data_IF_943149409876
#
_entry.id   IF_943149409876
#
_cell.length_a   1.000
_cell.length_b   1.000
_cell.length_c   1.000
_cell.angle_alpha   90.00
_cell.angle_beta   90.00
_cell.angle_gamma   90.00
#
_symmetry.space_group_name_H-M   'P 1'
#
loop_
_entity.id
_entity.type
_entity.pdbx_description
1 polymer ?
#
# COMPACT_ATOMS: atom_id res chain seq x y z
N UNK A 1 6.03 -0.77 9.50
CA UNK A 1 5.05 -0.47 10.10
C UNK A 1 4.42 -0.12 11.59
N UNK A 2 4.70 -1.83 11.95
CA UNK A 2 4.37 -1.97 13.52
C UNK A 2 5.16 -1.40 14.26
N UNK A 3 6.70 -1.35 14.02
CA UNK A 3 7.39 -0.60 14.86
C UNK A 3 7.32 0.70 15.63
N UNK A 4 6.41 0.75 15.01
CA UNK A 4 5.93 2.58 15.26
C UNK A 4 5.22 2.94 16.48
N UNK A 5 4.07 1.72 15.98
CA UNK A 5 3.07 1.99 17.06
C UNK A 5 2.74 1.01 18.48
N UNK A 6 4.39 0.36 18.38
CA UNK A 6 4.80 -0.65 19.53
C UNK A 6 5.47 0.43 20.45
N UNK A 7 6.05 1.76 20.09
CA UNK A 7 6.32 2.85 21.19
C UNK A 7 4.85 2.94 21.95
N UNK A 8 3.81 3.05 21.81
CA UNK A 8 2.46 3.10 22.30
C UNK A 8 2.55 2.61 23.32
N UNK A 9 2.26 3.21 24.91
CA UNK A 9 1.82 2.81 26.16
C UNK A 9 0.64 1.68 25.79
N UNK A 10 0.00 1.65 25.24
CA UNK A 10 -1.40 1.27 25.45
C UNK A 10 -1.14 0.12 23.91
N UNK A 11 -0.08 -0.12 23.21
CA UNK A 11 -0.59 -0.72 22.58
C UNK A 11 -0.11 -2.48 22.68
N UNK A 12 -1.23 -3.00 22.19
CA UNK A 12 -1.56 -4.37 22.28
C UNK A 12 -1.50 -5.55 20.63
N UNK A 13 -0.61 -5.71 19.69
CA UNK A 13 -0.97 -6.48 18.21
C UNK A 13 -2.06 -7.06 18.41
N UNK A 14 -2.51 -8.24 19.82
CA UNK A 14 -3.46 -8.90 19.70
C UNK A 14 -5.40 -8.35 19.80
N UNK A 15 -4.96 -6.95 20.22
CA UNK A 15 -6.33 -6.38 20.84
C UNK A 15 -7.13 -5.31 19.36
N UNK A 16 -8.66 -5.62 19.30
CA UNK A 16 -9.45 -4.78 18.47
C UNK A 16 -9.17 -3.70 18.06
N UNK A 17 -9.01 -2.83 19.24
CA UNK A 17 -8.29 -1.33 19.43
C UNK A 17 -7.32 -1.20 18.76
N UNK A 18 -6.37 -1.98 18.50
CA UNK A 18 -5.07 -1.83 17.90
C UNK A 18 -5.63 -2.42 16.07
N UNK A 19 -5.69 -3.34 15.64
CA UNK A 19 -6.56 -3.41 14.77
C UNK A 19 -7.47 -2.54 13.84
N UNK A 20 -8.27 -1.87 14.46
CA UNK A 20 -9.16 -0.64 14.18
C UNK A 20 -7.94 0.76 13.85
N UNK A 21 -7.30 0.62 14.75
CA UNK A 21 -6.13 2.05 14.88
C UNK A 21 -5.53 2.06 13.54
N UNK A 22 -4.71 0.60 12.76
CA UNK A 22 -4.36 0.34 11.96
C UNK A 22 -5.03 0.70 10.48
N UNK A 23 -6.35 0.25 10.64
CA UNK A 23 -7.30 0.63 9.49
C UNK A 23 -7.63 2.16 9.55
N UNK A 24 -7.45 2.93 10.40
CA UNK A 24 -8.07 4.55 10.47
C UNK A 24 -6.76 5.09 10.14
N UNK A 25 -5.54 5.01 10.45
CA UNK A 25 -4.39 5.27 10.14
C UNK A 25 -4.07 4.80 8.07
N UNK A 26 -4.23 3.95 7.58
CA UNK A 26 -4.43 3.64 6.19
C UNK A 26 -5.40 3.87 5.46
N UNK A 27 -6.73 4.48 6.46
CA UNK A 27 -7.66 4.58 5.23
C UNK A 27 -7.02 6.62 5.74
N UNK A 28 -6.53 7.20 6.44
CA UNK A 28 -6.63 8.52 6.82
C UNK A 28 -5.72 8.79 5.18
N UNK A 29 -4.25 7.98 5.50
CA UNK A 29 -2.71 8.04 4.38
C UNK A 29 -3.34 7.92 3.11
N UNK A 30 -4.13 7.03 2.89
CA UNK A 30 -4.41 6.85 1.27
C UNK A 30 -5.63 7.79 1.02
N UNK A 31 -6.21 8.33 1.93
CA UNK A 31 -7.41 9.82 1.21
C UNK A 31 -6.40 11.33 1.04
N UNK A 32 -5.80 11.20 2.04
CA UNK A 32 -4.61 12.39 1.85
C UNK A 32 -4.03 12.28 0.91
N UNK A 33 -3.08 10.76 0.15
CA UNK A 33 -2.63 10.92 -0.92
C UNK A 33 -3.40 11.02 -2.09
N UNK A 34 -4.39 10.59 -2.09
CA UNK A 34 -5.13 10.48 -3.74
C UNK A 34 -7.11 10.31 -3.52
N UNK A 35 -7.26 10.90 -2.18
CA UNK A 35 -9.12 11.05 -1.83
C UNK A 35 -9.59 10.22 -1.74
N UNK A 36 -9.35 9.44 -1.71
CA UNK A 36 -10.23 7.72 -1.58
C UNK A 36 -9.37 6.90 -0.06
N UNK A 37 -10.35 6.36 0.41
CA UNK A 37 -10.07 5.33 1.53
C UNK A 37 -9.57 4.23 0.60
N UNK A 38 -8.72 2.99 0.78
CA UNK A 38 -8.46 1.80 0.64
C UNK A 38 -9.62 0.80 -0.29
N UNK A 39 -10.53 0.52 0.31
CA UNK A 39 -11.35 0.06 -0.24
C UNK A 39 -11.91 0.93 -1.67
N UNK A 40 -12.47 2.22 -1.29
CA UNK A 40 -12.98 3.11 -2.62
C UNK A 40 -12.03 2.71 -3.50
N UNK A 41 -10.69 2.99 -3.40
CA UNK A 41 -9.79 2.32 -4.23
C UNK A 41 -10.16 1.31 -5.07
N UNK A 42 -9.83 0.43 -4.58
CA UNK A 42 -10.11 -0.99 -5.49
C UNK A 42 -11.37 -0.76 -5.83
N UNK A 43 -11.90 -0.55 -5.15
CA UNK A 43 -13.56 -0.66 -5.43
C UNK A 43 -13.85 0.16 -6.83
N UNK A 44 -12.75 1.51 -7.20
CA UNK A 44 -13.10 2.13 -8.21
C UNK A 44 -12.42 1.84 -9.09
N UNK A 45 -11.43 1.28 -9.10
CA UNK A 45 -9.96 1.00 -10.38
C UNK A 45 -9.93 -0.14 -10.19
N UNK A 46 -10.30 -1.63 -9.92
CA UNK A 46 -10.76 -2.87 -10.39
C UNK A 46 -11.63 -3.06 -11.23
N UNK A 47 -10.89 -3.44 -12.71
CA UNK A 47 -11.40 -3.08 -13.59
C UNK A 47 -11.26 -4.47 -15.01
N UNK A 48 -12.15 -5.59 -15.51
CA UNK A 48 -11.43 -6.22 -16.46
C UNK A 48 -10.99 -5.67 -18.21
N UNK A 49 -11.87 -4.80 -18.19
CA UNK A 49 -11.56 -4.19 -19.49
C UNK A 49 -10.09 -3.15 -19.28
N UNK A 50 -9.07 -3.15 -18.32
CA UNK A 50 -7.82 -2.29 -18.25
C UNK A 50 -6.64 -3.29 -18.19
N UNK A 51 -5.65 -3.02 -18.98
CA UNK A 51 -4.58 -3.65 -18.84
C UNK A 51 -4.45 -4.54 -17.45
N UNK A 52 -3.93 -5.58 -16.97
CA UNK A 52 -3.48 -5.72 -15.72
C UNK A 52 -4.53 -5.33 -14.58
N UNK A 53 -6.14 -5.70 -15.30
CA UNK A 53 -7.27 -5.31 -14.32
C UNK A 53 -7.15 -3.81 -13.74
N UNK A 54 -6.29 -2.98 -14.17
CA UNK A 54 -5.90 -1.38 -13.99
C UNK A 54 -4.73 -1.64 -12.58
N UNK A 55 -4.23 -2.20 -12.53
CA UNK A 55 -2.93 -2.71 -11.31
C UNK A 55 -1.80 -1.97 -12.39
N UNK A 56 -1.73 -1.41 -11.15
CA UNK A 56 -0.03 -0.85 -11.45
C UNK A 56 0.96 -1.04 -11.46
N UNK A 57 1.01 -1.76 -10.04
CA UNK A 57 2.31 -2.77 -9.66
C UNK A 57 1.63 -3.89 -9.38
N UNK A 58 2.16 -5.15 -9.80
CA UNK A 58 1.97 -6.40 -8.98
C UNK A 58 3.24 -7.03 -8.67
N UNK A 59 3.00 -8.47 -8.25
CA UNK A 59 3.98 -9.55 -7.85
C UNK A 59 5.17 -10.30 -9.56
N UNK A 60 5.98 -10.61 -8.69
CA UNK A 60 6.45 -10.96 -9.97
C UNK A 60 6.01 -12.19 -10.67
N UNK A 61 5.92 -12.33 -11.88
CA UNK A 61 4.67 -13.34 -12.29
C UNK A 61 3.52 -13.43 -12.88
N UNK A 62 3.13 -11.94 -12.79
CA UNK A 62 1.77 -11.51 -13.37
C UNK A 62 0.96 -11.06 -12.34
N UNK A 63 -0.32 -10.73 -12.42
CA UNK A 63 -1.72 -10.41 -11.61
C UNK A 63 -2.26 -11.47 -10.71
N UNK A 64 -1.77 -11.30 -9.76
CA UNK A 64 -2.74 -13.01 -8.62
C UNK A 64 -3.62 -12.05 -8.01
N UNK A 65 -4.47 -12.92 -7.56
CA UNK A 65 -5.70 -12.66 -6.43
C UNK A 65 -4.87 -12.10 -5.62
N UNK A 66 -3.90 -12.07 -4.54
CA UNK A 66 -3.54 -11.14 -3.55
C UNK A 66 -2.82 -10.00 -4.25
N UNK A 67 -2.62 -9.52 -5.17
CA UNK A 67 -2.48 -8.16 -6.17
C UNK A 67 -3.65 -7.12 -6.33
N UNK A 68 -4.89 -8.02 -6.12
CA UNK A 68 -5.93 -7.32 -6.90
C UNK A 68 -6.73 -7.02 -5.04
N UNK A 69 -6.46 -7.46 -4.05
CA UNK A 69 -6.72 -7.17 -3.31
C UNK A 69 -5.59 -6.02 -2.21
N UNK A 70 -4.46 -5.45 -2.91
CA UNK A 70 -3.67 -4.52 -2.45
C UNK A 70 -3.81 -3.34 -3.25
N UNK A 71 -4.72 -2.07 -2.15
CA UNK A 71 -5.01 -0.66 -2.73
C UNK A 71 -3.79 -0.08 -3.24
N UNK A 72 -2.39 -0.26 -3.10
CA UNK A 72 -1.29 0.15 -3.47
C UNK A 72 -1.12 -0.07 -4.58
N UNK A 73 -1.84 -1.28 -4.99
CA UNK A 73 -1.13 -1.94 -6.40
C UNK A 73 -1.77 -0.99 -7.84
N UNK A 74 -3.29 -0.35 -7.15
CA UNK A 74 -4.42 0.69 -8.49
C UNK A 74 -3.40 2.13 -8.20
N UNK A 75 -2.46 2.27 -7.38
CA UNK A 75 -1.56 3.76 -7.26
C UNK A 75 -0.98 3.75 -8.60
N UNK A 76 -1.14 5.58 -8.98
CA UNK A 76 -0.07 6.04 -10.20
C UNK A 76 1.26 6.29 -9.35
N UNK A 77 2.17 6.17 -9.85
CA UNK A 77 3.59 6.77 -9.69
C UNK A 77 3.33 8.02 -8.67
N UNK A 78 2.94 9.04 -8.64
CA UNK A 78 2.52 10.39 -8.05
C UNK A 78 1.97 9.99 -6.94
N UNK A 79 0.70 9.52 -7.23
CA UNK A 79 -0.02 8.86 -5.87
C UNK A 79 0.41 8.01 -5.04
N UNK A 80 1.52 6.86 -5.27
CA UNK A 80 2.54 5.76 -4.47
C UNK A 80 3.99 7.04 -3.78
N UNK A 81 4.14 8.05 -4.95
CA UNK A 81 5.49 8.92 -3.89
C UNK A 81 4.69 9.66 -3.40
N UNK A 82 3.51 10.31 -3.44
CA UNK A 82 2.93 11.07 -2.13
C UNK A 82 2.65 10.59 -0.99
N UNK A 83 1.77 9.23 -1.35
CA UNK A 83 1.54 8.02 -0.43
C UNK A 83 3.14 7.87 0.63
N UNK A 84 4.08 7.62 0.10
CA UNK A 84 5.26 7.03 0.75
C UNK A 84 5.84 7.91 1.69
N UNK A 85 5.61 9.42 0.82
CA UNK A 85 6.51 10.38 1.84
C UNK A 85 6.09 10.62 3.05
N UNK A 86 4.47 10.70 2.97
CA UNK A 86 3.61 11.21 4.03
C UNK A 86 3.75 10.03 4.87
N UNK A 87 3.48 8.98 4.57
CA UNK A 87 4.30 7.66 5.57
C UNK A 87 5.67 7.85 5.77
N UNK A 88 6.33 8.09 5.32
CA UNK A 88 7.78 8.57 5.54
C UNK A 88 7.73 9.14 6.77
N UNK A 89 7.26 10.95 6.52
CA UNK A 89 7.09 11.94 7.24
C UNK A 89 6.61 11.83 8.90
N UNK A 90 5.53 10.66 8.67
CA UNK A 90 4.55 10.10 9.74
C UNK A 90 5.89 9.52 10.98
N UNK A 91 6.84 8.86 10.04
CA UNK A 91 7.65 7.80 10.69
C UNK A 91 8.54 8.68 11.63
N UNK A 92 9.21 9.55 10.86
CA UNK A 92 10.17 10.61 11.39
C UNK A 92 9.65 11.33 12.62
N UNK A 93 8.46 11.58 12.55
CA UNK A 93 7.51 12.52 13.50
C UNK A 93 7.80 11.33 14.87
N UNK A 94 7.33 10.38 14.78
CA UNK A 94 7.47 9.55 15.84
C UNK A 94 8.66 8.88 16.16
N UNK A 95 9.36 9.29 15.34
CA UNK A 95 11.13 8.53 15.88
C UNK A 95 11.37 9.59 17.17
N UNK A 96 11.28 11.17 16.41
CA UNK A 96 11.39 12.29 17.80
C UNK A 96 10.82 12.18 18.81
N UNK A 97 9.48 11.96 18.99
CA UNK A 97 8.74 11.33 19.79
C UNK A 97 9.65 10.34 20.65
N UNK A 98 9.41 9.33 20.29
CA UNK A 98 10.29 8.31 21.01
C UNK A 98 11.53 8.51 21.86
N UNK A 99 12.72 9.60 20.63
CA UNK A 99 13.28 10.02 21.52
C UNK A 99 13.65 11.20 22.41
N UNK A 100 12.68 11.49 22.62
CA UNK A 100 12.26 13.01 23.70
C UNK A 100 11.44 12.18 24.69
N UNK A 101 11.15 10.47 24.78
CA UNK A 101 10.96 9.76 25.73
C UNK A 101 9.15 10.07 26.15
N UNK A 102 8.37 10.99 25.02
CA UNK A 102 6.96 11.66 25.75
C UNK A 102 5.77 10.11 25.67
N UNK A 103 5.50 9.82 26.48
CA UNK A 103 4.50 9.23 26.47
C UNK A 103 2.97 9.37 25.27
N UNK A 104 3.08 8.77 24.73
CA UNK A 104 2.26 8.32 23.59
C UNK A 104 1.18 7.19 23.48
N UNK A 105 -0.06 7.63 23.14
CA UNK A 105 -1.32 6.79 23.24
C UNK A 105 -1.68 6.33 21.95
N UNK A 106 -2.19 5.25 21.09
CA UNK A 106 -2.70 5.26 20.45
C UNK A 106 -3.65 6.21 19.57
N UNK A 107 -4.42 6.58 20.41
CA UNK A 107 -4.92 7.85 20.34
C UNK A 107 -4.71 9.20 19.84
N UNK A 108 -3.75 9.22 20.33
CA UNK A 108 -2.35 10.75 20.21
C UNK A 108 -2.09 10.40 18.74
N UNK A 109 -1.52 9.62 18.31
CA UNK A 109 -1.09 9.13 16.71
C UNK A 109 -2.15 9.30 15.71
N UNK A 110 -3.31 9.01 15.89
CA UNK A 110 -4.17 9.31 15.60
C UNK A 110 -4.49 11.08 15.23
N UNK A 111 -4.46 12.09 16.21
CA UNK A 111 -4.48 13.11 15.97
C UNK A 111 -3.43 13.55 15.96
N UNK A 112 -1.85 13.38 15.95
CA UNK A 112 -0.76 13.92 15.08
C UNK A 112 -0.70 13.61 13.58
N UNK A 113 -1.37 12.39 13.34
CA UNK A 113 -1.39 12.37 11.39
C UNK A 113 -2.45 13.19 11.18
N UNK A 114 -3.77 13.49 11.91
CA UNK A 114 -4.36 14.25 10.92
C UNK A 114 -3.84 15.72 11.27
N UNK A 115 -2.98 15.91 12.20
CA UNK A 115 -1.99 17.44 12.06
C UNK A 115 -0.97 17.42 10.98
N UNK A 116 -0.20 15.98 10.46
CA UNK A 116 0.84 16.27 9.81
C UNK A 116 -0.18 16.16 8.64
N UNK A 117 -1.16 15.66 7.99
CA UNK A 117 -1.90 15.43 6.98
C UNK A 117 -2.50 16.95 6.56
N UNK A 118 -2.87 17.81 7.63
CA UNK A 118 -2.87 19.29 7.32
C UNK A 118 -1.71 20.24 7.07
N UNK A 119 -0.42 19.84 7.60
CA UNK A 119 0.46 20.66 7.26
C UNK A 119 0.93 20.50 5.97
N UNK A 120 0.47 18.96 4.91
CA UNK A 120 0.74 18.90 3.44
C UNK A 120 -0.44 19.74 2.87
N UNK A 121 -0.98 20.54 3.55
CA UNK A 121 -2.34 21.07 2.79
C UNK A 121 -3.41 19.70 2.18
N UNK A 122 -3.19 18.58 2.89
CA UNK A 122 -3.99 17.73 2.48
C UNK A 122 -5.81 17.36 3.14
N UNK A 123 -6.08 16.87 2.25
CA UNK A 123 -7.53 16.64 2.99
C UNK A 123 -7.75 15.23 4.08
N UNK A 124 -8.60 15.92 5.21
CA UNK A 124 -8.53 14.48 6.65
C UNK A 124 -9.47 14.03 6.39
N UNK A 125 -9.23 12.69 6.11
CA UNK A 125 -10.77 11.64 6.00
C UNK A 125 -11.05 12.20 7.56
N UNK A 126 -12.47 12.36 7.83
CA UNK A 126 -13.51 12.52 8.81
C UNK A 126 -14.75 11.37 8.88
N UNK A 127 -14.78 10.63 8.09
CA UNK A 127 -15.65 9.84 7.78
C UNK A 127 -15.28 8.41 7.59
N UNK A 128 -16.08 7.28 7.50
CA UNK A 128 -15.41 6.19 7.83
C UNK A 128 -14.88 5.64 5.82
N UNK A 129 -15.79 6.20 5.26
CA UNK A 129 -15.79 6.36 3.28
C UNK A 129 -17.27 5.31 2.74
N UNK A 130 -17.18 5.50 1.51
CA UNK A 130 -18.40 4.63 1.39
C UNK A 130 -18.85 2.94 0.38
N UNK A 131 -17.44 2.84 0.89
CA UNK A 131 -16.93 1.77 0.41
C UNK A 131 -16.33 0.57 1.23
N UNK A 132 -17.17 -0.29 1.83
CA UNK A 132 -17.10 -1.62 2.85
C UNK A 132 -16.06 -2.18 1.89
N UNK A 133 -14.97 -3.15 3.05
CA UNK A 133 -13.69 -3.40 2.60
C UNK A 133 -14.25 -5.31 2.04
N UNK A 134 -15.22 -5.73 2.44
CA UNK A 134 -15.74 -6.67 1.34
C UNK A 134 -16.64 -6.25 0.60
N UNK A 135 -17.13 -5.34 -0.48
CA UNK A 135 -17.50 -4.49 -1.05
C UNK A 135 -16.34 -4.61 -1.85
N UNK A 136 -15.92 -4.16 -1.73
CA UNK A 136 -14.31 -3.93 -2.44
C UNK A 136 -13.69 -5.07 -2.80
N UNK A 137 -13.37 -6.38 -1.97
CA UNK A 137 -13.02 -7.39 -2.03
C UNK A 137 -14.39 -8.30 -3.58
N UNK A 138 -14.85 -8.21 -3.00
CA UNK A 138 -16.32 -9.04 -3.64
C UNK A 138 -15.93 -8.44 -5.17
N UNK A 139 -15.75 -7.27 -5.33
CA UNK A 139 -15.71 -6.61 -6.91
C UNK A 139 -14.50 -7.04 -7.52
N UNK A 140 -13.33 -6.74 -6.61
CA UNK A 140 -11.77 -7.29 -6.64
C UNK A 140 -11.34 -8.61 -7.46
N UNK A 141 -11.94 -9.08 -7.00
CA UNK A 141 -12.56 -10.46 -7.28
C UNK A 141 -13.13 -11.45 -8.12
N UNK A 142 -14.35 -10.48 -8.53
CA UNK A 142 -15.07 -10.59 -9.44
C UNK A 142 -14.37 -10.21 -11.26
N UNK A 143 -13.98 -8.69 -10.72
CA UNK A 143 -13.16 -8.52 -11.77
C UNK A 143 -11.91 -9.43 -12.49
N UNK A 144 -11.60 -9.84 -11.58
CA UNK A 144 -9.89 -10.93 -11.53
C UNK A 144 -10.12 -12.41 -11.96
N UNK A 145 -11.72 -12.83 -11.50
CA UNK A 145 -12.17 -13.94 -12.46
C UNK A 145 -12.31 -13.94 -13.84
N UNK A 146 -13.05 -12.80 -14.23
CA UNK A 146 -13.00 -12.11 -15.95
C UNK A 146 -11.67 -12.15 -16.68
N UNK A 147 -10.60 -11.98 -16.06
CA UNK A 147 -9.22 -11.76 -16.39
C UNK A 147 -8.71 -13.10 -16.57
N UNK A 148 -9.08 -13.50 -15.87
CA UNK A 148 -8.48 -15.54 -15.64
C UNK A 148 -9.43 -15.93 -17.14
N UNK A 149 -10.96 -15.87 -17.43
CA UNK A 149 -11.41 -16.47 -18.67
C UNK A 149 -10.81 -15.57 -19.89
N UNK A 150 -10.28 -14.70 -19.52
CA UNK A 150 -9.77 -14.01 -20.60
C UNK A 150 -8.04 -14.03 -21.21
N UNK A 151 -8.24 -14.11 -22.94
CA UNK A 151 -6.36 -14.48 -23.17
C UNK A 151 -5.85 -12.92 -23.01
N UNK A 152 -4.19 -12.97 -22.52
CA UNK A 152 -3.85 -12.05 -22.05
C UNK A 152 -3.34 -11.45 -23.68
N UNK A 153 -3.76 -9.65 -23.59
CA UNK A 153 -2.97 -8.97 -24.81
C UNK A 153 -2.28 -9.08 -25.10
N UNK A 154 -1.85 -8.70 -26.50
CA UNK A 154 0.09 -8.04 -26.94
C UNK A 154 0.87 -7.72 -26.23
N UNK A 155 0.14 -6.57 -25.48
CA UNK A 155 0.42 -5.32 -24.85
C UNK A 155 1.00 -5.96 -23.01
N UNK A 156 0.53 -6.60 -22.85
CA UNK A 156 0.75 -7.61 -21.17
C UNK A 156 1.74 -8.65 -21.77
N UNK A 157 1.23 -9.34 -23.06
CA UNK A 157 2.77 -10.40 -23.09
C UNK A 157 3.84 -9.78 -23.37
N UNK A 158 4.26 -8.42 -24.05
CA UNK A 158 5.37 -7.77 -24.52
C UNK A 158 5.80 -7.44 -22.57
N UNK A 159 4.86 -6.92 -22.31
CA UNK A 159 5.39 -6.29 -20.67
C UNK A 159 6.18 -7.08 -19.96
N UNK A 160 4.87 -8.30 -19.70
CA UNK A 160 5.87 -9.58 -18.59
C UNK A 160 7.35 -10.07 -19.59
N UNK A 161 7.05 -10.34 -20.35
CA UNK A 161 8.80 -10.72 -21.24
C UNK A 161 9.38 -9.88 -21.13
N UNK A 162 9.38 -8.54 -21.09
CA UNK A 162 10.40 -7.03 -20.65
C UNK A 162 10.62 -7.69 -19.59
N UNK A 163 9.67 -7.65 -18.06
CA UNK A 163 9.62 -8.00 -16.70
C UNK A 163 10.74 -9.25 -16.66
N UNK A 164 10.53 -10.54 -17.30
CA UNK A 164 11.43 -11.41 -17.10
C UNK A 164 12.71 -11.42 -17.52
N UNK A 165 12.86 -10.85 -19.10
CA UNK A 165 14.05 -10.84 -19.43
C UNK A 165 15.52 -9.69 -18.25
N UNK A 166 14.34 -8.50 -17.71
CA UNK A 166 15.37 -7.69 -17.21
C UNK A 166 15.15 -8.51 -15.77
N UNK A 167 14.59 -9.22 -15.00
CA UNK A 167 14.43 -9.86 -13.69
C UNK A 167 15.98 -10.94 -13.69
N UNK A 168 16.20 -12.05 -15.44
CA UNK A 168 17.44 -12.34 -15.60
C UNK A 168 18.50 -11.75 -15.81
N UNK A 169 18.47 -10.39 -16.06
CA UNK A 169 20.07 -9.98 -15.93
C UNK A 169 20.35 -8.99 -14.68
N UNK A 170 19.06 -9.08 -14.17
CA UNK A 170 19.56 -8.67 -12.59
C UNK A 170 20.17 -9.87 -11.56
N UNK A 171 19.31 -11.07 -11.95
CA UNK A 171 20.08 -12.41 -10.98
C UNK A 171 21.54 -12.73 -11.83
N UNK A 172 21.59 -12.41 -12.87
CA UNK A 172 23.25 -12.76 -13.65
C UNK A 172 23.82 -11.75 -13.15
N UNK A 173 23.81 -10.51 -12.67
CA UNK A 173 24.68 -9.87 -12.24
C UNK A 173 24.79 -9.40 -10.70
N UNK A 174 23.80 -10.13 -9.82
CA UNK A 174 23.68 -10.44 -8.56
C UNK A 174 24.81 -11.82 -8.62
N UNK A 175 24.56 -12.65 -9.30
CA UNK A 175 25.36 -14.30 -9.31
C UNK A 175 26.40 -13.99 -9.67
N UNK A 176 26.95 -12.97 -10.44
CA UNK A 176 28.47 -12.60 -10.57
C UNK A 176 29.08 -11.73 -9.49
N UNK A 177 28.66 -11.62 -8.87
CA UNK A 177 28.93 -9.83 -7.66
C UNK A 177 29.54 -11.15 -6.43
N UNK A 178 29.47 -11.94 -6.30
CA UNK A 178 29.76 -13.12 -4.84
C UNK A 178 31.23 -12.90 -4.77
N UNK A 179 31.51 -12.47 -4.34
CA UNK A 179 33.30 -12.42 -3.86
C UNK A 179 33.71 -13.74 -3.24
N UNK A 180 34.29 -14.17 -3.87
CA UNK A 180 35.25 -15.27 -3.77
C UNK A 180 35.59 -14.97 -2.32
N UNK A 181 34.87 -15.55 -1.55
CA UNK A 181 35.61 -16.24 0.17
C UNK A 181 36.96 -16.90 -0.28
N UNK A 182 37.89 -16.24 -0.37
CA UNK A 182 39.57 -16.74 0.09
C UNK A 182 39.76 -15.59 1.12
N UNK A 183 40.39 -16.37 2.44
CA UNK A 183 40.93 -17.24 2.80
C UNK A 183 39.83 -17.93 4.38
#
# INVERSE_FOLDING_TARGET
MLDLYATSLDYNPKALESIKFFKIVQNKLHYAAHGNTAAEIIARRANAGRPFRGLLSFSNGGVSKKDVAIAKNYLTEKELKVLNNMVSAFFDLAEVKAMDHEPTYMKDWISRLNQLIGVFDKKVLTAAGSVSHAEAMKKAEAEYTKYQTRNLSEVEKAYLDTIKTLQKRVEKKVKGKKPSRKK
#
